data_IF_899414147848
#
_entry.id   IF_899414147848
#
_cell.length_a   1.000
_cell.length_b   1.000
_cell.length_c   1.000
_cell.angle_alpha   90.00
_cell.angle_beta   90.00
_cell.angle_gamma   90.00
#
_symmetry.space_group_name_H-M   'P 1'
#
loop_
_entity.id
_entity.type
_entity.pdbx_description
1 polymer ?
#
# COMPACT_ATOMS: atom_id res chain seq x y z
N UNK A 1 6.35 7.20 52.88
CA UNK A 1 6.60 5.78 51.31
C UNK A 1 7.55 5.53 51.84
N UNK A 2 7.64 4.06 51.87
CA UNK A 2 8.84 3.03 51.85
C UNK A 2 9.52 3.29 50.56
N UNK A 3 11.22 3.27 50.68
CA UNK A 3 11.69 3.77 49.74
C UNK A 3 12.33 2.86 48.53
N UNK A 4 11.81 1.69 49.09
CA UNK A 4 11.48 0.42 47.77
C UNK A 4 10.74 1.08 46.54
N UNK A 5 9.52 1.36 47.07
CA UNK A 5 8.32 1.43 46.25
C UNK A 5 8.50 2.75 45.56
N UNK A 6 9.48 3.95 46.33
CA UNK A 6 9.98 5.03 45.33
C UNK A 6 10.11 4.36 44.20
N UNK A 7 11.79 3.88 43.91
CA UNK A 7 12.13 3.46 43.40
C UNK A 7 11.81 2.34 41.97
N UNK A 8 11.15 1.97 42.85
CA UNK A 8 10.00 0.77 41.76
C UNK A 8 9.43 1.88 40.93
N UNK A 9 8.47 2.55 41.02
CA UNK A 9 7.57 3.78 40.59
C UNK A 9 8.73 4.12 39.61
N UNK A 10 9.26 4.71 40.48
CA UNK A 10 10.40 5.30 39.28
C UNK A 10 11.25 4.63 38.01
N UNK A 11 11.53 3.55 38.07
CA UNK A 11 11.88 2.12 37.12
C UNK A 11 10.71 2.16 36.40
N UNK A 12 9.62 1.53 36.59
CA UNK A 12 8.54 2.17 35.77
C UNK A 12 8.33 3.13 34.60
N UNK A 13 8.41 4.05 35.42
CA UNK A 13 8.15 5.55 35.00
C UNK A 13 8.70 5.95 33.75
N UNK A 14 10.24 5.71 33.77
CA UNK A 14 11.56 5.26 32.94
C UNK A 14 10.79 4.26 32.00
N UNK A 15 10.30 3.01 32.14
CA UNK A 15 10.29 2.28 31.15
C UNK A 15 8.86 2.46 30.34
N UNK A 16 8.41 3.08 31.12
CA UNK A 16 6.80 3.45 30.29
C UNK A 16 7.22 4.43 29.26
N UNK A 17 8.35 5.60 29.87
CA UNK A 17 8.76 6.77 28.77
C UNK A 17 9.52 6.26 27.30
N UNK A 18 10.48 5.17 28.09
CA UNK A 18 11.25 4.38 26.90
C UNK A 18 10.48 3.72 26.02
N UNK A 19 9.47 2.60 26.76
CA UNK A 19 8.44 2.45 25.28
C UNK A 19 7.74 3.10 24.71
N UNK A 20 7.29 4.50 25.19
CA UNK A 20 6.22 5.09 24.36
C UNK A 20 6.99 6.05 23.27
N UNK A 21 8.50 6.65 23.70
CA UNK A 21 9.45 6.85 22.71
C UNK A 21 10.09 6.17 21.34
N UNK A 22 10.17 4.87 21.90
CA UNK A 22 10.16 3.27 20.91
C UNK A 22 8.95 3.45 19.94
N UNK A 23 8.09 3.30 20.58
CA UNK A 23 7.13 2.83 19.91
C UNK A 23 6.15 4.31 19.05
N UNK A 24 6.64 5.87 19.39
CA UNK A 24 6.02 6.87 18.71
C UNK A 24 7.59 6.68 17.24
N UNK A 25 8.53 6.67 17.42
CA UNK A 25 9.92 6.55 16.57
C UNK A 25 9.43 5.51 15.66
N UNK A 26 9.09 4.49 15.98
CA UNK A 26 8.91 3.02 15.48
C UNK A 26 7.65 3.29 14.57
N UNK A 27 6.44 3.87 14.88
CA UNK A 27 5.04 4.20 13.97
C UNK A 27 5.24 5.61 13.38
N UNK A 28 6.26 6.59 13.42
CA UNK A 28 6.33 7.47 12.13
C UNK A 28 7.46 7.00 11.05
N UNK A 29 8.34 6.16 11.30
CA UNK A 29 9.15 5.61 10.70
C UNK A 29 8.38 4.55 9.72
N UNK A 30 7.38 3.88 10.04
CA UNK A 30 6.49 2.87 9.36
C UNK A 30 5.69 3.81 8.59
N UNK A 31 5.05 4.29 9.26
CA UNK A 31 4.04 5.70 8.40
C UNK A 31 4.31 6.50 7.36
N UNK A 32 6.21 7.05 7.68
CA UNK A 32 6.60 7.35 6.44
C UNK A 32 6.80 6.41 5.52
N UNK A 33 7.04 5.03 5.56
CA UNK A 33 7.56 4.39 4.43
C UNK A 33 6.43 4.22 3.80
N UNK A 34 5.51 3.64 4.58
CA UNK A 34 3.80 3.23 3.60
C UNK A 34 3.46 4.21 3.00
N UNK A 35 3.48 5.83 3.30
CA UNK A 35 3.10 6.65 3.03
C UNK A 35 3.72 7.20 1.30
N UNK A 36 5.31 6.84 1.68
CA UNK A 36 5.89 6.94 0.52
C UNK A 36 5.88 6.04 -0.58
N UNK A 37 5.81 4.88 -0.48
CA UNK A 37 5.32 3.42 -0.98
C UNK A 37 4.21 4.07 -1.68
N UNK A 38 2.71 4.04 -1.14
CA UNK A 38 1.23 4.89 -1.53
C UNK A 38 1.14 5.80 -2.36
N UNK A 39 2.51 6.80 -2.16
CA UNK A 39 2.98 7.57 -3.57
C UNK A 39 3.19 7.25 -4.58
N UNK A 40 3.98 6.38 -4.29
CA UNK A 40 4.83 6.03 -5.68
C UNK A 40 3.72 5.52 -6.10
N UNK A 41 2.80 5.08 -6.35
CA UNK A 41 1.66 3.95 -7.41
C UNK A 41 0.62 5.05 -7.73
N UNK A 42 0.97 6.18 -6.93
CA UNK A 42 -0.03 7.27 -7.79
C UNK A 42 0.74 7.94 -8.69
N UNK A 43 0.49 9.27 -9.66
CA UNK A 43 0.87 9.42 -10.89
C UNK A 43 2.00 11.02 -10.17
N UNK A 44 1.31 11.43 -8.67
CA UNK A 44 2.01 12.26 -8.39
C UNK A 44 3.33 11.80 -7.63
N UNK A 45 3.47 10.74 -6.73
CA UNK A 45 3.97 10.26 -5.83
C UNK A 45 5.62 9.62 -6.89
N UNK A 46 4.60 8.80 -8.06
CA UNK A 46 6.12 8.77 -9.47
C UNK A 46 6.64 9.75 -9.40
N UNK A 47 6.27 10.77 -9.91
CA UNK A 47 6.55 12.23 -10.11
C UNK A 47 7.84 12.85 -9.24
N UNK A 48 7.02 12.53 -8.09
CA UNK A 48 7.98 12.96 -6.55
C UNK A 48 9.53 12.19 -6.48
N UNK A 49 9.37 10.90 -6.82
CA UNK A 49 10.44 9.95 -6.58
C UNK A 49 11.49 10.39 -7.44
N UNK A 50 11.11 10.49 -8.92
CA UNK A 50 12.08 10.50 -9.53
C UNK A 50 12.53 11.89 -9.84
N UNK A 51 11.96 13.20 -9.48
CA UNK A 51 12.76 14.10 -8.62
C UNK A 51 13.66 14.39 -7.96
N UNK A 52 13.40 13.46 -6.64
CA UNK A 52 13.78 13.08 -5.51
C UNK A 52 15.02 12.48 -5.75
N UNK A 53 15.06 11.31 -6.95
CA UNK A 53 16.55 10.64 -6.96
C UNK A 53 17.32 11.87 -8.44
N UNK A 54 16.70 12.24 -8.81
CA UNK A 54 17.38 12.73 -10.01
C UNK A 54 18.10 14.17 -10.18
N UNK A 55 17.58 14.65 -9.06
CA UNK A 55 17.40 16.46 -8.55
C UNK A 55 17.64 17.18 -10.34
N UNK A 56 16.43 17.20 -10.97
CA UNK A 56 17.28 17.50 -12.41
C UNK A 56 16.83 19.23 -12.24
N UNK A 57 17.10 20.28 -13.03
CA UNK A 57 17.07 21.12 -13.36
C UNK A 57 15.55 21.70 -13.85
N UNK A 58 15.12 23.37 -13.26
CA UNK A 58 13.82 23.55 -14.02
C UNK A 58 13.62 22.82 -15.30
N UNK A 59 14.53 23.14 -16.45
CA UNK A 59 14.47 23.15 -17.66
C UNK A 59 14.17 21.49 -18.37
N UNK A 60 15.02 20.76 -16.85
CA UNK A 60 14.74 19.25 -17.43
C UNK A 60 14.03 18.65 -16.96
N UNK A 61 13.17 19.82 -16.28
CA UNK A 61 11.79 18.87 -15.54
C UNK A 61 10.76 19.45 -16.21
N UNK A 62 10.69 20.40 -16.98
CA UNK A 62 9.90 20.31 -18.32
C UNK A 62 9.84 19.65 -19.33
N UNK A 63 11.36 18.95 -19.65
CA UNK A 63 11.34 18.09 -20.79
C UNK A 63 10.87 16.71 -20.33
N UNK A 64 10.96 16.42 -19.32
CA UNK A 64 10.67 15.11 -18.48
C UNK A 64 9.39 15.06 -18.37
N UNK A 65 9.01 16.58 -17.97
CA UNK A 65 7.27 15.95 -17.31
C UNK A 65 6.40 15.30 -18.16
N UNK A 66 6.36 15.16 -19.51
CA UNK A 66 5.51 14.43 -20.45
C UNK A 66 5.96 12.80 -20.44
N UNK A 67 7.50 12.83 -20.47
CA UNK A 67 7.74 11.20 -20.07
C UNK A 67 7.08 10.18 -18.95
N UNK A 68 7.31 11.43 -17.67
CA UNK A 68 7.05 10.54 -16.53
C UNK A 68 5.38 10.66 -16.49
N UNK A 69 5.02 11.13 -16.90
CA UNK A 69 3.09 11.37 -17.08
C UNK A 69 2.73 10.33 -17.43
N UNK A 70 3.44 9.61 -18.85
CA UNK A 70 2.89 8.53 -19.08
C UNK A 70 3.26 7.73 -18.53
N UNK A 71 4.33 6.98 -17.85
CA UNK A 71 4.86 6.04 -17.70
C UNK A 71 4.40 5.85 -16.21
N UNK A 72 3.96 7.00 -15.47
CA UNK A 72 3.21 6.73 -14.25
C UNK A 72 1.57 6.48 -14.64
N UNK A 73 1.12 6.58 -15.74
CA UNK A 73 0.07 6.02 -16.39
C UNK A 73 -0.05 4.59 -16.57
N UNK A 74 0.65 4.11 -17.48
CA UNK A 74 1.01 2.93 -17.34
C UNK A 74 1.42 2.01 -16.49
N UNK A 75 2.09 2.38 -15.40
CA UNK A 75 2.24 1.60 -14.06
C UNK A 75 0.84 2.17 -13.30
N UNK A 76 0.46 2.70 -13.34
CA UNK A 76 -1.20 2.60 -12.56
C UNK A 76 -1.60 1.68 -13.30
N UNK A 77 -1.85 1.18 -14.95
CA UNK A 77 -2.61 0.40 -15.39
C UNK A 77 -2.12 -1.00 -15.50
N UNK A 78 -0.48 -0.91 -15.23
CA UNK A 78 -0.48 -2.97 -14.92
C UNK A 78 -0.57 -3.31 -13.27
N UNK A 79 -0.62 -1.91 -12.29
CA UNK A 79 -1.07 -1.95 -10.89
C UNK A 79 -2.44 -2.69 -11.03
N UNK A 80 -3.17 -2.02 -11.37
CA UNK A 80 -4.37 -2.29 -11.58
C UNK A 80 -5.41 -3.55 -12.41
N UNK A 81 -4.07 -4.02 -13.42
CA UNK A 81 -4.41 -5.22 -13.83
C UNK A 81 -3.65 -6.01 -13.21
N UNK A 82 -2.52 -6.35 -12.71
CA UNK A 82 -2.10 -7.40 -11.72
C UNK A 82 -3.17 -7.33 -10.67
N UNK A 83 -3.36 -6.59 -9.69
CA UNK A 83 -4.64 -6.85 -8.89
C UNK A 83 -5.86 -7.52 -9.09
N UNK A 84 -6.43 -7.03 -10.67
CA UNK A 84 -7.45 -7.86 -10.85
C UNK A 84 -7.12 -9.81 -11.28
N UNK A 85 -6.23 -9.56 -11.78
CA UNK A 85 -5.27 -11.39 -11.91
C UNK A 85 -5.27 -12.03 -10.54
N UNK A 86 -4.35 -11.17 -9.61
CA UNK A 86 -4.26 -11.50 -8.57
C UNK A 86 -5.56 -11.96 -7.37
N UNK A 87 -6.73 -10.88 -7.76
CA UNK A 87 -8.08 -11.55 -7.45
C UNK A 87 -8.88 -12.78 -8.12
N UNK A 88 -8.58 -12.69 -9.01
CA UNK A 88 -9.09 -13.87 -9.76
C UNK A 88 -8.75 -15.14 -9.35
N UNK A 89 -7.44 -14.86 -9.10
CA UNK A 89 -6.47 -16.09 -8.80
C UNK A 89 -6.87 -16.82 -7.49
N UNK A 90 -6.80 -15.55 -6.77
CA UNK A 90 -7.85 -16.35 -5.82
C UNK A 90 -8.93 -16.76 -5.24
N UNK A 91 -10.04 -15.75 -6.08
CA UNK A 91 -11.10 -17.02 -6.29
C UNK A 91 -11.48 -18.42 -6.82
N UNK A 92 -10.04 -18.54 -7.77
CA UNK A 92 -10.75 -19.65 -8.24
C UNK A 92 -9.46 -20.73 -7.49
N UNK A 93 -8.56 -20.33 -6.65
CA UNK A 93 -7.89 -21.08 -5.39
C UNK A 93 -9.04 -21.99 -4.67
N UNK A 94 -9.95 -20.64 -3.97
CA UNK A 94 -11.11 -20.58 -3.13
C UNK A 94 -12.24 -21.61 -4.00
N UNK A 95 -12.31 -21.73 -4.97
CA UNK A 95 -13.29 -22.78 -5.77
C UNK A 95 -12.73 -23.72 -5.74
N UNK A 96 -11.52 -24.14 -5.94
CA UNK A 96 -10.73 -25.46 -6.34
C UNK A 96 -10.44 -26.27 -5.34
N UNK A 97 -10.31 -25.04 -3.84
CA UNK A 97 -10.21 -25.99 -2.54
C UNK A 97 -11.08 -26.36 -1.93
N UNK A 98 -12.21 -25.44 -1.79
CA UNK A 98 -13.89 -25.56 -1.54
C UNK A 98 -14.63 -27.56 -1.46
N UNK A 99 -14.56 -28.33 -2.43
CA UNK A 99 -14.69 -29.63 -2.32
C UNK A 99 -14.01 -30.81 -0.85
N UNK A 100 -12.81 -29.90 -0.78
CA UNK A 100 -12.22 -30.81 0.09
C UNK A 100 -11.57 -30.00 1.90
N UNK A 101 -12.65 -29.36 1.78
CA UNK A 101 -12.74 -28.78 2.88
C UNK A 101 -14.12 -28.72 3.90
N UNK A 102 -13.55 -29.07 5.23
CA UNK A 102 -15.02 -28.91 5.92
C UNK A 102 -16.10 -27.85 6.06
N UNK A 103 -17.24 -27.75 6.01
CA UNK A 103 -17.75 -26.18 6.64
C UNK A 103 -17.31 -24.80 7.30
N UNK A 104 -16.42 -25.66 8.62
CA UNK A 104 -15.70 -24.71 9.45
C UNK A 104 -14.33 -24.05 8.93
N UNK A 105 -14.16 -24.74 7.94
CA UNK A 105 -12.56 -24.32 6.77
C UNK A 105 -12.92 -23.58 5.78
N UNK A 106 -13.95 -23.74 5.26
CA UNK A 106 -15.14 -23.20 4.20
C UNK A 106 -15.66 -21.59 4.75
N UNK A 107 -15.83 -21.05 5.79
CA UNK A 107 -16.50 -20.49 6.87
C UNK A 107 -14.84 -19.75 6.90
N UNK A 108 -13.96 -20.02 7.72
CA UNK A 108 -12.10 -19.19 7.81
C UNK A 108 -11.72 -18.85 6.46
N UNK A 109 -12.00 -19.61 5.14
CA UNK A 109 -11.70 -19.37 4.10
C UNK A 109 -12.27 -17.93 3.70
N UNK A 110 -13.63 -17.50 4.10
CA UNK A 110 -14.23 -16.58 3.19
C UNK A 110 -13.96 -15.41 4.08
N UNK A 111 -14.08 -15.22 6.00
CA UNK A 111 -13.48 -14.69 6.89
C UNK A 111 -12.48 -13.89 6.25
N UNK A 112 -11.24 -14.37 5.90
CA UNK A 112 -9.76 -14.53 4.86
C UNK A 112 -10.16 -13.56 4.09
N UNK A 113 -10.72 -13.70 3.20
CA UNK A 113 -11.36 -13.42 1.51
C UNK A 113 -11.89 -12.17 2.00
N UNK A 114 -12.59 -12.08 3.16
CA UNK A 114 -13.82 -10.47 3.25
C UNK A 114 -12.60 -9.66 3.91
N UNK A 115 -11.78 -9.84 5.10
CA UNK A 115 -10.62 -9.20 5.27
C UNK A 115 -9.62 -8.62 3.92
N UNK A 116 -9.15 -9.24 3.37
CA UNK A 116 -8.35 -9.08 2.27
C UNK A 116 -9.00 -8.66 1.24
N UNK A 117 -10.23 -8.57 1.27
CA UNK A 117 -10.94 -7.50 0.03
C UNK A 117 -11.23 -6.07 0.79
N UNK A 118 -11.89 -5.89 2.06
CA UNK A 118 -11.62 -4.73 3.17
C UNK A 118 -10.47 -4.08 2.95
N UNK A 119 -9.03 -4.50 2.94
CA UNK A 119 -7.55 -3.86 2.84
C UNK A 119 -7.30 -3.58 1.54
N UNK A 120 -8.04 -4.22 0.53
CA UNK A 120 -7.95 -3.70 -1.00
C UNK A 120 -8.59 -2.36 -1.17
N UNK A 121 -10.22 -2.69 -1.10
CA UNK A 121 -11.00 -1.49 -0.81
C UNK A 121 -11.01 -0.21 -0.29
N UNK A 122 -10.42 0.02 0.86
CA UNK A 122 -9.57 1.17 1.76
C UNK A 122 -8.37 1.30 1.08
N UNK A 123 -7.63 0.83 0.01
CA UNK A 123 -6.48 1.67 -0.38
C UNK A 123 -6.75 2.82 -0.92
N UNK A 124 -5.99 3.90 -0.58
CA UNK A 124 -6.61 5.03 -0.93
C UNK A 124 -6.55 5.16 -2.73
N UNK A 125 -5.47 4.04 -3.46
CA UNK A 125 -6.05 4.73 -4.87
C UNK A 125 -7.35 4.45 -5.37
N UNK A 126 -8.18 3.94 -4.43
CA UNK A 126 -9.39 3.32 -5.23
C UNK A 126 -10.71 4.71 -4.56
N UNK A 127 -9.85 5.86 -4.41
CA UNK A 127 -10.69 6.98 -3.58
C UNK A 127 -11.18 7.94 -4.85
N UNK A 128 -10.24 8.06 -5.71
CA UNK A 128 -10.04 9.20 -6.80
C UNK A 128 -11.04 8.65 -7.60
N UNK A 129 -12.31 9.22 -7.82
CA UNK A 129 -13.39 9.04 -9.22
C UNK A 129 -12.29 8.62 -10.20
N UNK A 130 -12.67 7.53 -10.61
CA UNK A 130 -12.55 6.81 -12.11
C UNK A 130 -13.15 7.94 -13.45
N UNK A 131 -12.38 8.60 -13.94
CA UNK A 131 -12.72 8.91 -15.49
C UNK A 131 -11.75 7.80 -16.34
N UNK A 132 -12.79 7.45 -17.24
CA UNK A 132 -12.57 5.92 -18.14
C UNK A 132 -11.47 6.74 -18.94
N UNK A 133 -10.40 5.76 -19.11
CA UNK A 133 -9.61 6.45 -20.31
C UNK A 133 -10.17 6.53 -21.53
N UNK A 134 -10.65 7.71 -22.32
CA UNK A 134 -11.04 7.89 -23.26
C UNK A 134 -9.87 7.11 -24.97
N UNK A 135 -10.46 5.96 -25.36
CA UNK A 135 -9.44 5.79 -26.53
C UNK A 135 -8.40 5.06 -25.97
N UNK A 136 -8.93 3.47 -25.98
CA UNK A 136 -7.68 2.48 -26.42
C UNK A 136 -7.38 2.50 -27.89
N UNK A 137 -6.24 2.02 -28.36
CA UNK A 137 -6.20 1.72 -29.73
C UNK A 137 -5.91 0.04 -29.45
N UNK A 138 -6.12 -0.20 -30.67
CA UNK A 138 -6.20 -1.51 -30.56
C UNK A 138 -5.17 -2.29 -30.56
N UNK A 139 -3.78 -2.84 -29.83
CA UNK A 139 -2.97 -3.02 -29.87
C UNK A 139 -2.90 -4.01 -31.16
N UNK A 140 -1.85 -4.31 -31.93
CA UNK A 140 -1.71 -5.28 -32.58
C UNK A 140 -1.24 -6.95 -32.27
N UNK A 141 -2.41 -7.56 -33.13
CA UNK A 141 -2.30 -8.71 -32.39
C UNK A 141 -0.84 -9.38 -33.02
N UNK A 142 -0.36 -10.61 -32.32
CA UNK A 142 0.09 -11.55 -32.32
C UNK A 142 0.26 -12.90 -31.81
#
# INVERSE_FOLDING_TARGET
MNTKLKYTLAFIAVLLIGFALGFLVSGRLIHNRVNRMQNYYTKKGFRYEFRRLLHPSPEQLEKMRPILEDYAQKNRENIMFFREQQRQLMKNLHHDLKPFLAPEQVKRLEIMEHRRMRFLRNSPMHRRRMHPPHGRPRGPGF
#
